data_IF_772683674962
#
_entry.id   IF_772683674962
#
_cell.length_a   1.000
_cell.length_b   1.000
_cell.length_c   1.000
_cell.angle_alpha   90.00
_cell.angle_beta   90.00
_cell.angle_gamma   90.00
#
_symmetry.space_group_name_H-M   'P 1'
#
loop_
_entity.id
_entity.type
_entity.pdbx_description
1 polymer ?
#
# COMPACT_ATOMS: atom_id res chain seq x y z
N UNK A 1 -2.73 -27.99 0.23
CA UNK A 1 -2.44 -26.61 -0.66
C UNK A 1 -3.84 -26.06 -0.51
N UNK A 2 -3.83 -24.68 -0.16
CA UNK A 2 -4.90 -24.01 0.18
C UNK A 2 -4.74 -22.93 -1.18
N UNK A 3 -5.63 -22.51 -2.01
CA UNK A 3 -5.61 -21.96 -2.93
C UNK A 3 -7.25 -20.72 -2.51
N UNK A 4 -6.37 -19.59 -2.34
CA UNK A 4 -6.96 -18.25 -1.82
C UNK A 4 -6.58 -17.19 -2.22
N UNK A 5 -6.63 -17.14 -4.11
CA UNK A 5 -5.47 -16.31 -4.33
C UNK A 5 -6.65 -15.44 -5.52
N UNK A 6 -7.94 -15.34 -5.21
CA UNK A 6 -8.82 -14.80 -6.35
C UNK A 6 -9.47 -13.78 -5.89
N UNK A 7 -8.64 -12.84 -5.33
CA UNK A 7 -9.28 -11.42 -4.71
C UNK A 7 -8.63 -9.95 -5.91
N UNK A 8 -8.25 -10.64 -6.97
CA UNK A 8 -7.54 -9.46 -8.07
C UNK A 8 -8.47 -9.61 -9.42
N UNK A 9 -9.72 -8.84 -8.46
CA UNK A 9 -10.26 -8.53 -10.08
C UNK A 9 -11.47 -7.42 -9.34
N UNK A 10 -11.23 -5.81 -9.71
CA UNK A 10 -12.28 -4.47 -10.08
C UNK A 10 -12.38 -4.25 -8.66
N UNK A 11 -11.59 -2.81 -8.26
CA UNK A 11 -11.62 -1.57 -7.33
C UNK A 11 -13.04 -1.14 -6.79
N UNK A 12 -12.58 -1.01 -5.55
CA UNK A 12 -13.59 -0.01 -4.88
C UNK A 12 -14.30 -0.44 -3.73
N UNK A 13 -13.37 -0.60 -2.10
CA UNK A 13 -14.23 -0.72 -1.34
C UNK A 13 -13.18 -0.44 -0.42
N UNK A 14 -13.60 1.22 0.18
CA UNK A 14 -13.12 1.73 1.72
C UNK A 14 -11.55 1.04 2.36
N UNK A 15 -10.69 1.41 2.04
CA UNK A 15 -9.61 1.52 2.63
C UNK A 15 -8.79 2.91 3.27
N UNK A 16 -10.36 3.76 3.07
CA UNK A 16 -9.97 5.25 4.23
C UNK A 16 -10.58 5.31 5.61
N UNK A 17 -10.36 4.40 6.15
CA UNK A 17 -11.38 4.12 7.31
C UNK A 17 -9.29 4.28 8.40
N UNK A 18 -9.16 5.36 8.21
CA UNK A 18 -8.27 6.42 9.11
C UNK A 18 -6.55 5.94 8.96
N UNK A 19 -6.38 5.63 7.75
CA UNK A 19 -4.98 5.37 7.13
C UNK A 19 -4.48 6.83 6.42
N UNK A 20 -3.66 7.29 6.80
CA UNK A 20 -2.78 8.40 6.29
C UNK A 20 -3.16 8.10 4.31
N UNK A 21 -2.79 9.06 3.82
CA UNK A 21 -3.07 9.66 2.08
C UNK A 21 -2.02 8.66 1.93
N UNK A 22 -2.29 7.87 0.64
CA UNK A 22 -0.74 7.31 0.15
C UNK A 22 -0.24 8.19 -0.71
N UNK A 23 0.98 8.10 -0.32
CA UNK A 23 1.86 9.33 -1.22
C UNK A 23 2.08 10.94 -0.10
N UNK A 24 1.44 10.77 1.03
CA UNK A 24 1.80 11.75 1.89
C UNK A 24 2.60 11.57 3.04
N UNK A 25 3.56 12.54 3.87
CA UNK A 25 4.04 12.92 4.73
C UNK A 25 3.83 11.47 5.57
N UNK A 26 3.00 11.61 6.10
CA UNK A 26 2.62 10.84 7.14
C UNK A 26 1.92 9.27 6.80
N UNK A 27 2.03 9.04 5.54
CA UNK A 27 2.03 7.40 4.97
C UNK A 27 3.38 6.93 4.51
N UNK A 28 4.33 8.05 3.90
CA UNK A 28 6.10 7.76 4.11
C UNK A 28 6.34 7.81 5.27
N UNK A 29 6.19 7.78 6.22
CA UNK A 29 6.65 7.04 7.66
C UNK A 29 6.35 5.97 7.99
N UNK A 30 5.01 5.73 7.67
CA UNK A 30 4.42 4.45 8.11
C UNK A 30 4.38 3.10 7.43
N UNK A 31 5.11 3.68 5.86
CA UNK A 31 5.40 2.97 5.40
C UNK A 31 6.65 2.68 5.13
N UNK A 32 7.79 3.46 5.89
CA UNK A 32 9.40 3.20 6.31
C UNK A 32 9.55 2.52 6.92
N UNK A 33 8.39 2.15 7.82
CA UNK A 33 8.40 1.43 9.19
C UNK A 33 8.05 -0.09 8.86
N UNK A 34 7.09 -0.07 8.11
CA UNK A 34 6.52 -1.08 7.12
C UNK A 34 6.99 -1.85 6.58
N UNK A 35 7.95 -3.62 6.81
CA UNK A 35 8.42 -4.45 6.22
C UNK A 35 8.22 -4.50 4.69
N UNK A 36 9.01 -4.30 3.97
CA UNK A 36 8.83 -4.28 1.97
C UNK A 36 7.70 -5.48 1.69
N UNK A 37 7.98 -6.50 2.49
CA UNK A 37 7.64 -7.89 2.03
C UNK A 37 6.03 -8.45 2.37
N UNK A 38 5.28 -6.78 3.01
CA UNK A 38 4.10 -6.72 3.01
C UNK A 38 3.95 -4.97 2.15
N UNK A 39 4.64 -4.76 1.39
CA UNK A 39 4.08 -4.05 0.72
C UNK A 39 3.32 -4.38 -0.90
N UNK A 40 2.11 -4.02 -0.73
CA UNK A 40 1.73 -4.11 -2.33
C UNK A 40 2.93 -3.66 -3.79
N UNK A 41 2.25 -3.96 -4.76
CA UNK A 41 2.91 -3.44 -6.00
C UNK A 41 2.74 -2.21 -6.06
N UNK A 42 1.33 -1.97 -6.22
CA UNK A 42 1.21 0.03 -6.10
C UNK A 42 1.65 0.90 -4.64
N UNK A 43 1.76 -0.04 -3.72
CA UNK A 43 2.06 0.66 -2.38
C UNK A 43 3.76 1.24 -3.07
N UNK A 44 4.50 -0.03 -3.36
CA UNK A 44 5.95 0.42 -3.47
C UNK A 44 6.39 1.23 -4.64
N UNK A 45 5.10 0.70 -5.68
CA UNK A 45 5.60 2.37 -6.75
C UNK A 45 5.44 3.88 -6.24
N UNK A 46 4.10 3.63 -5.66
CA UNK A 46 3.82 5.08 -5.13
C UNK A 46 4.69 5.56 -3.49
N UNK A 47 5.33 4.50 -3.21
CA UNK A 47 6.46 5.26 -1.97
C UNK A 47 7.86 5.67 -3.29
N UNK A 48 8.45 4.57 -4.25
CA UNK A 48 9.39 5.26 -4.78
C UNK A 48 9.14 6.29 -5.26
N UNK A 49 7.86 6.50 -5.83
CA UNK A 49 7.47 8.12 -6.91
C UNK A 49 7.12 9.30 -6.10
N UNK A 50 6.83 9.01 -4.54
CA UNK A 50 6.28 10.02 -3.72
C UNK A 50 7.20 10.30 -3.08
N UNK A 51 7.66 9.21 -1.98
CA UNK A 51 8.79 9.11 -0.78
C UNK A 51 10.01 9.38 -1.04
N UNK A 52 10.50 8.73 -2.04
CA UNK A 52 12.22 8.71 -2.72
C UNK A 52 12.70 9.52 -3.64
N UNK A 53 11.82 10.98 -3.28
CA UNK A 53 12.17 11.62 -4.56
C UNK A 53 13.06 12.94 -3.42
#
# INVERSE_FOLDING_TARGET
MRAEQLEDVIAGSSANTGRAEPGSRDWCRQMAQKPESQWTMDEAFMFANRCMG
#
